data_IF_540016431074
#
_entry.id   IF_540016431074
#
_cell.length_a   1.000
_cell.length_b   1.000
_cell.length_c   1.000
_cell.angle_alpha   90.00
_cell.angle_beta   90.00
_cell.angle_gamma   90.00
#
_symmetry.space_group_name_H-M   'P 1'
#
loop_
_entity.id
_entity.type
_entity.pdbx_description
1 polymer ?
#
# COMPACT_ATOMS: atom_id res chain seq x y z
N UNK A 1 54.07 -18.72 -22.39
CA UNK A 1 54.25 -17.22 -21.65
C UNK A 1 54.79 -15.96 -22.68
N UNK A 2 55.41 -16.15 -23.98
CA UNK A 2 55.82 -14.87 -24.33
C UNK A 2 54.83 -14.50 -25.67
N UNK A 3 54.13 -15.41 -25.68
CA UNK A 3 52.85 -14.67 -26.37
C UNK A 3 51.52 -13.34 -25.92
N UNK A 4 51.62 -14.00 -24.53
CA UNK A 4 50.63 -13.17 -23.40
C UNK A 4 51.03 -11.63 -23.31
N UNK A 5 52.77 -11.60 -23.35
CA UNK A 5 53.53 -10.75 -23.23
C UNK A 5 53.67 -9.65 -24.30
N UNK A 6 53.32 -10.10 -25.30
CA UNK A 6 53.29 -9.28 -26.60
C UNK A 6 51.53 -8.47 -26.86
N UNK A 7 50.66 -9.32 -26.47
CA UNK A 7 49.34 -8.79 -26.06
C UNK A 7 49.49 -7.04 -25.45
N UNK A 8 50.46 -7.28 -24.66
CA UNK A 8 50.10 -6.22 -23.95
C UNK A 8 50.79 -4.77 -24.02
N UNK A 9 51.61 -5.10 -25.54
CA UNK A 9 52.77 -4.15 -26.10
C UNK A 9 51.54 -3.29 -27.20
N UNK A 10 50.32 -3.24 -27.23
CA UNK A 10 49.51 -2.16 -28.30
C UNK A 10 48.52 -0.72 -27.13
N UNK A 11 48.94 0.07 -27.37
CA UNK A 11 48.13 1.28 -26.67
C UNK A 11 47.02 0.76 -26.41
N UNK A 12 45.96 0.00 -27.56
CA UNK A 12 44.97 0.01 -27.94
C UNK A 12 44.41 -1.09 -26.66
N UNK A 13 44.84 -1.99 -26.73
CA UNK A 13 44.98 -3.44 -25.54
C UNK A 13 44.82 -2.70 -24.17
N UNK A 14 45.94 -2.03 -23.76
CA UNK A 14 45.68 -1.31 -22.50
C UNK A 14 44.42 -0.56 -22.25
N UNK A 15 43.61 0.00 -23.34
CA UNK A 15 42.89 0.90 -23.57
C UNK A 15 41.66 0.40 -23.12
N UNK A 16 41.56 -1.29 -23.48
CA UNK A 16 40.36 -2.40 -23.66
C UNK A 16 40.92 -2.83 -22.06
N UNK A 17 41.68 -2.99 -21.75
CA UNK A 17 41.92 -3.72 -20.46
C UNK A 17 41.64 -2.65 -19.37
N UNK A 18 41.19 -1.21 -19.17
CA UNK A 18 41.08 -0.16 -18.62
C UNK A 18 39.36 -0.05 -18.44
N UNK A 19 38.93 -0.03 -19.85
CA UNK A 19 37.38 0.01 -19.97
C UNK A 19 36.95 -1.49 -19.53
N UNK A 20 37.68 -2.39 -19.72
CA UNK A 20 36.63 -3.73 -19.07
C UNK A 20 36.69 -3.67 -17.48
N UNK A 21 37.83 -3.19 -16.57
CA UNK A 21 38.16 -2.78 -15.61
C UNK A 21 37.14 -1.34 -15.13
N UNK A 22 36.93 -0.66 -16.17
CA UNK A 22 35.70 0.44 -15.53
C UNK A 22 34.51 -0.12 -15.55
N UNK A 23 33.90 -1.05 -16.85
CA UNK A 23 32.58 -1.53 -16.86
C UNK A 23 32.65 -2.20 -15.75
N UNK A 24 33.45 -3.07 -15.05
CA UNK A 24 33.26 -4.27 -13.95
C UNK A 24 33.47 -3.28 -12.31
N UNK A 25 34.48 -2.64 -12.34
CA UNK A 25 33.79 -1.61 -11.33
C UNK A 25 32.70 -1.02 -11.27
N UNK A 26 31.93 -0.12 -12.13
CA UNK A 26 30.86 0.40 -12.55
C UNK A 26 29.51 -0.53 -12.68
N UNK A 27 29.85 -2.07 -12.88
CA UNK A 27 28.73 -3.27 -12.53
C UNK A 27 28.94 -3.77 -11.08
N UNK A 28 30.01 -3.89 -10.95
CA UNK A 28 30.12 -3.74 -8.85
C UNK A 28 29.14 -2.62 -8.31
N UNK A 29 29.41 -1.49 -8.65
CA UNK A 29 29.06 -0.36 -7.70
C UNK A 29 27.54 -0.29 -8.33
N UNK A 30 26.74 -1.04 -9.51
CA UNK A 30 25.39 -1.09 -9.66
C UNK A 30 25.27 -2.53 -9.62
N UNK A 31 25.63 -3.10 -8.63
CA UNK A 31 24.87 -4.57 -8.31
C UNK A 31 24.16 -4.23 -6.97
N UNK A 32 24.90 -2.80 -6.35
CA UNK A 32 23.86 -2.13 -5.93
C UNK A 32 22.71 -1.89 -6.16
N UNK A 33 22.10 -1.80 -7.62
CA UNK A 33 21.36 -2.18 -8.00
C UNK A 33 19.96 -2.44 -7.38
N UNK A 34 19.89 -3.72 -6.38
CA UNK A 34 18.99 -4.28 -5.36
C UNK A 34 19.21 -2.71 -4.26
N UNK A 35 19.65 -1.88 -4.39
CA UNK A 35 19.61 -0.91 -3.15
C UNK A 35 18.54 0.25 -4.48
N UNK A 36 18.38 0.17 -5.18
CA UNK A 36 17.52 0.95 -6.42
C UNK A 36 16.19 0.44 -6.28
N UNK A 37 16.26 -0.62 -6.18
CA UNK A 37 14.54 -1.59 -5.92
C UNK A 37 14.20 -1.78 -4.41
N UNK A 38 15.38 -1.25 -3.39
CA UNK A 38 14.84 -0.96 -2.31
C UNK A 38 14.41 0.30 -2.11
N UNK A 39 14.89 1.37 -3.08
CA UNK A 39 14.56 2.44 -2.55
C UNK A 39 13.00 2.80 -3.62
N UNK A 40 12.98 1.80 -4.77
CA UNK A 40 11.35 1.48 -5.24
C UNK A 40 10.44 1.16 -4.33
N UNK A 41 10.95 0.23 -3.25
CA UNK A 41 9.93 -0.60 -2.53
C UNK A 41 10.05 0.70 -1.14
N UNK A 42 11.54 1.36 -0.93
CA UNK A 42 11.26 2.45 0.67
C UNK A 42 10.84 4.06 0.29
N UNK A 43 10.28 3.65 -0.70
CA UNK A 43 9.04 5.23 -1.26
C UNK A 43 7.74 4.97 -0.12
N UNK A 44 7.85 5.06 0.82
CA UNK A 44 6.66 5.47 1.93
C UNK A 44 5.65 5.58 0.88
N UNK A 45 4.30 5.07 0.92
CA UNK A 45 3.21 4.93 -0.07
C UNK A 45 2.79 6.17 0.11
N UNK A 46 3.10 6.37 -1.36
CA UNK A 46 2.28 7.11 -2.16
C UNK A 46 1.25 8.03 -1.88
N UNK A 47 0.34 7.41 -1.14
CA UNK A 47 -0.88 7.39 -0.47
C UNK A 47 -0.75 7.41 1.13
N UNK A 48 -1.18 8.84 1.39
CA UNK A 48 -1.14 9.09 2.86
C UNK A 48 -2.31 8.32 3.49
N UNK A 49 -1.74 7.43 4.72
CA UNK A 49 -1.97 6.44 4.94
C UNK A 49 -2.35 7.25 6.85
N UNK A 50 -3.79 7.73 6.63
CA UNK A 50 -4.75 8.14 7.96
C UNK A 50 -5.79 7.85 8.38
N UNK A 51 -6.03 7.61 9.66
CA UNK A 51 -7.52 7.27 10.33
C UNK A 51 -8.01 8.67 10.98
N UNK A 52 -8.65 9.59 10.31
CA UNK A 52 -9.27 11.39 10.91
C UNK A 52 -10.61 11.06 10.61
N UNK A 53 -11.19 9.91 10.68
CA UNK A 53 -12.91 9.72 10.66
C UNK A 53 -13.52 10.14 11.86
N UNK A 54 -13.72 11.51 11.87
CA UNK A 54 -14.76 12.02 13.13
C UNK A 54 -16.35 11.50 13.16
N UNK A 55 -17.13 11.09 13.62
CA UNK A 55 -18.65 10.96 14.08
C UNK A 55 -18.82 11.53 15.17
N UNK A 56 -19.74 12.76 14.82
CA UNK A 56 -20.14 13.49 15.85
C UNK A 56 -21.46 13.02 16.00
N UNK A 57 -21.90 12.67 17.53
CA UNK A 57 -23.13 11.63 17.84
C UNK A 57 -24.35 12.28 18.27
N UNK A 58 -24.67 13.62 18.02
CA UNK A 58 -25.33 14.53 17.92
C UNK A 58 -25.88 15.18 16.89
N UNK A 59 -25.42 15.18 15.82
CA UNK A 59 -26.01 15.77 14.77
C UNK A 59 -25.87 14.99 12.96
N UNK A 60 -25.18 13.57 13.27
CA UNK A 60 -25.71 12.87 12.04
C UNK A 60 -24.55 13.18 11.55
N UNK A 61 -23.37 13.49 11.93
CA UNK A 61 -22.37 14.27 11.00
C UNK A 61 -20.94 13.90 11.29
N UNK A 62 -20.63 13.22 10.17
CA UNK A 62 -19.26 12.36 9.98
C UNK A 62 -18.29 13.27 8.97
N UNK A 63 -16.89 13.61 9.49
CA UNK A 63 -16.44 14.57 8.41
C UNK A 63 -14.84 13.51 9.02
N UNK A 64 -13.95 14.11 7.96
CA UNK A 64 -12.51 13.67 7.88
C UNK A 64 -12.43 12.12 6.81
N UNK A 65 -11.31 11.16 6.73
CA UNK A 65 -11.20 10.11 6.15
C UNK A 65 -10.64 8.92 7.00
N UNK A 66 -10.50 7.46 6.08
CA UNK A 66 -9.97 6.71 6.40
C UNK A 66 -8.79 6.28 5.36
N UNK A 67 -7.37 6.60 5.48
CA UNK A 67 -7.05 5.57 4.05
C UNK A 67 -5.89 4.74 5.00
N UNK A 68 -6.11 3.02 4.06
CA UNK A 68 -5.84 2.28 4.53
C UNK A 68 -4.97 1.00 3.40
N UNK A 69 -3.67 0.58 4.09
CA UNK A 69 -3.44 -0.35 3.33
C UNK A 69 -4.13 -1.61 4.00
N UNK A 70 -4.34 -2.38 2.35
CA UNK A 70 -5.43 -3.77 2.74
C UNK A 70 -4.23 -4.70 3.25
N UNK A 71 -3.96 -5.46 4.22
CA UNK A 71 -3.56 -6.87 4.88
C UNK A 71 -4.21 -7.56 5.18
N UNK A 72 -3.82 -8.70 4.53
CA UNK A 72 -4.19 -9.99 5.41
C UNK A 72 -3.96 -10.59 6.16
N UNK A 73 -4.91 -11.38 6.32
CA UNK A 73 -4.78 -11.61 8.19
C UNK A 73 -3.59 -12.89 7.74
N UNK A 74 -3.89 -14.21 6.53
CA UNK A 74 -2.86 -15.10 6.09
C UNK A 74 -1.85 -14.17 5.39
N UNK A 75 -0.83 -13.75 5.84
CA UNK A 75 0.52 -12.89 4.93
C UNK A 75 0.83 -13.95 3.69
N UNK A 76 0.47 -15.38 3.53
CA UNK A 76 0.98 -15.97 2.59
C UNK A 76 -0.05 -15.62 1.29
N UNK A 77 -1.15 -15.66 1.55
CA UNK A 77 -1.79 -15.23 0.65
C UNK A 77 -1.68 -14.06 0.21
N UNK A 78 -0.92 -12.78 0.45
CA UNK A 78 -0.77 -11.38 0.58
C UNK A 78 -0.26 -11.21 -0.59
N UNK A 79 -0.45 -10.45 -2.13
CA UNK A 79 -0.03 -10.37 -2.88
C UNK A 79 1.26 -9.66 -2.86
N UNK A 80 2.45 -9.68 -3.41
CA UNK A 80 3.58 -9.45 -3.19
C UNK A 80 3.75 -8.05 -4.20
N UNK A 81 3.64 -8.27 -5.36
CA UNK A 81 3.89 -7.04 -6.04
C UNK A 81 2.71 -5.87 -7.27
N UNK A 82 1.20 -6.27 -6.16
CA UNK A 82 0.15 -5.48 -5.90
C UNK A 82 0.12 -5.16 -4.82
N UNK A 83 -0.24 -3.71 -4.29
CA UNK A 83 -0.50 -2.91 -2.73
C UNK A 83 -1.84 -2.32 -3.52
N UNK A 84 -3.18 -2.76 -2.69
CA UNK A 84 -4.32 -2.46 -2.58
C UNK A 84 -4.46 -1.61 -1.38
N UNK A 85 -5.34 -0.20 -1.66
CA UNK A 85 -5.73 0.66 -0.48
C UNK A 85 -7.05 1.20 -0.47
N UNK A 86 -7.90 1.22 0.49
CA UNK A 86 -8.99 1.41 0.44
C UNK A 86 -8.89 3.44 1.31
N UNK A 87 -9.84 4.00 0.86
CA UNK A 87 -10.11 5.57 1.21
C UNK A 87 -11.74 5.06 1.34
N UNK A 88 -12.16 5.32 2.77
CA UNK A 88 -13.48 5.04 3.06
C UNK A 88 -13.67 6.88 3.80
N UNK A 89 -14.78 7.80 3.23
CA UNK A 89 -15.11 9.03 3.77
C UNK A 89 -16.49 8.87 3.70
N UNK A 90 -17.57 10.18 4.40
CA UNK A 90 -18.89 10.31 4.02
C UNK A 90 -18.91 11.39 3.28
N UNK A 91 -20.18 10.60 2.47
CA UNK A 91 -20.67 11.21 1.26
C UNK A 91 -21.67 12.55 1.54
N UNK A 92 -22.02 13.61 1.01
CA UNK A 92 -22.94 14.25 0.94
C UNK A 92 -24.25 14.29 0.26
N UNK A 93 -24.15 12.51 1.19
CA UNK A 93 -25.99 12.05 0.95
C UNK A 93 -26.07 11.11 2.11
N UNK A 94 -27.61 11.17 1.94
CA UNK A 94 -28.21 10.18 3.34
C UNK A 94 -28.82 8.93 3.05
N UNK A 95 -29.15 8.18 3.87
CA UNK A 95 -29.96 6.85 3.61
C UNK A 95 -31.54 7.17 3.71
N UNK A 96 -32.31 6.35 3.62
CA UNK A 96 -34.01 6.19 3.85
C UNK A 96 -34.22 6.48 5.27
N UNK A 97 -33.23 6.36 5.93
CA UNK A 97 -33.06 6.17 7.61
C UNK A 97 -32.51 7.52 8.10
N UNK A 98 -32.20 8.15 6.94
CA UNK A 98 -31.22 9.81 7.77
C UNK A 98 -29.98 9.15 8.11
N UNK A 99 -29.64 8.30 7.81
CA UNK A 99 -28.13 7.66 8.13
C UNK A 99 -27.00 8.31 7.36
N UNK A 100 -25.86 8.34 7.87
CA UNK A 100 -24.51 8.98 6.61
C UNK A 100 -24.55 8.07 5.58
N UNK A 101 -24.51 8.03 4.29
CA UNK A 101 -23.67 7.43 3.41
C UNK A 101 -21.96 7.62 3.30
N UNK A 102 -21.48 6.71 3.28
CA UNK A 102 -19.78 6.45 2.81
C UNK A 102 -19.38 6.25 1.60
N UNK A 103 -18.67 6.37 1.10
CA UNK A 103 -17.53 6.00 -0.28
C UNK A 103 -16.80 5.44 0.74
N UNK A 104 -16.39 3.96 -0.05
CA UNK A 104 -15.14 3.50 -0.54
C UNK A 104 -14.42 3.85 -2.07
N UNK A 105 -13.44 4.10 -1.52
CA UNK A 105 -12.44 3.99 -3.02
C UNK A 105 -11.47 3.14 -3.08
N UNK A 106 -11.58 2.09 -4.02
CA UNK A 106 -10.43 1.35 -4.20
C UNK A 106 -9.22 1.87 -4.54
N UNK A 107 -8.07 1.61 -4.59
CA UNK A 107 -6.69 2.05 -5.13
C UNK A 107 -5.42 1.19 -5.29
N UNK A 108 -5.24 0.41 -6.22
CA UNK A 108 -4.00 -0.27 -6.62
C UNK A 108 -3.19 0.09 -6.84
N UNK A 109 -1.58 -0.01 -6.17
CA UNK A 109 -0.38 0.59 -6.81
C UNK A 109 0.05 -0.57 -7.34
N UNK A 110 0.72 -0.50 -8.71
CA UNK A 110 1.97 -1.69 -9.43
C UNK A 110 3.04 -1.08 -8.97
N UNK A 111 4.24 -1.78 -9.07
CA UNK A 111 5.49 -1.45 -8.71
C UNK A 111 6.06 0.04 -9.39
N UNK A 112 5.42 -0.23 -10.86
CA UNK A 112 6.23 0.95 -11.94
C UNK A 112 4.83 1.75 -11.89
N UNK A 113 3.54 1.97 -11.57
CA UNK A 113 2.32 2.46 -12.11
C UNK A 113 2.10 3.36 -11.12
N UNK A 114 1.64 4.80 -11.16
CA UNK A 114 0.86 5.60 -10.35
C UNK A 114 -0.01 4.92 -9.72
N UNK A 115 -0.52 5.01 -8.41
CA UNK A 115 -1.34 4.44 -7.66
C UNK A 115 -3.06 4.69 -8.57
N UNK A 116 -3.92 3.67 -8.91
CA UNK A 116 -5.08 4.19 -9.64
C UNK A 116 -6.22 3.97 -8.88
N UNK A 117 -7.30 4.66 -9.10
CA UNK A 117 -8.58 4.43 -8.40
C UNK A 117 -9.21 3.09 -9.46
N UNK A 118 -9.55 2.62 -9.09
CA UNK A 118 -10.13 1.11 -10.19
C UNK A 118 -11.59 0.80 -9.69
N UNK A 119 -12.10 1.06 -8.44
CA UNK A 119 -13.67 1.15 -8.60
C UNK A 119 -14.22 2.10 -7.18
N UNK A 120 -15.52 2.40 -7.39
CA UNK A 120 -15.84 3.17 -5.78
C UNK A 120 -17.28 2.55 -5.42
N UNK A 121 -17.56 2.62 -4.57
CA UNK A 121 -18.57 2.05 -3.82
C UNK A 121 -19.08 3.12 -3.11
N UNK A 122 -20.66 2.74 -2.60
CA UNK A 122 -21.20 3.47 -1.40
C UNK A 122 -21.05 2.32 -0.40
N UNK A 123 -20.96 3.22 0.70
CA UNK A 123 -20.84 2.29 2.08
C UNK A 123 -22.52 2.69 2.63
N UNK A 124 -23.43 2.08 3.28
CA UNK A 124 -24.24 2.07 3.78
C UNK A 124 -23.87 2.16 6.06
N UNK A 125 -24.70 2.91 6.34
CA UNK A 125 -24.08 2.09 7.91
C UNK A 125 -25.18 1.20 8.30
N UNK A 126 -24.77 0.44 8.87
CA UNK A 126 -25.92 -0.84 9.06
C UNK A 126 -25.91 -1.14 10.39
N UNK A 127 -25.21 0.08 11.35
CA UNK A 127 -25.06 -0.24 12.93
C UNK A 127 -24.02 0.78 13.67
N UNK A 128 -24.16 1.64 14.15
CA UNK A 128 -22.92 2.57 15.40
C UNK A 128 -23.36 2.48 16.48
N UNK A 129 -22.84 2.40 17.12
CA UNK A 129 -22.58 2.06 18.59
C UNK A 129 -21.31 3.00 19.06
N UNK A 130 -21.67 3.32 20.74
CA UNK A 130 -20.37 4.21 21.12
C UNK A 130 -18.75 3.66 20.61
N UNK A 131 -18.91 2.66 20.45
CA UNK A 131 -16.96 2.04 19.98
C UNK A 131 -17.01 1.64 19.20
N UNK A 132 -17.75 1.51 17.77
CA UNK A 132 -17.78 0.57 16.93
C UNK A 132 -18.93 1.40 15.72
N UNK A 133 -18.60 1.67 14.39
CA UNK A 133 -19.28 2.12 13.00
C UNK A 133 -18.98 0.92 12.15
N UNK A 134 -20.20 0.53 11.60
CA UNK A 134 -20.54 -0.59 11.03
C UNK A 134 -20.69 0.07 9.43
N UNK A 135 -20.31 -0.12 8.34
CA UNK A 135 -20.40 0.15 7.13
C UNK A 135 -20.82 -0.88 6.64
N UNK A 136 -21.38 -1.58 5.12
CA UNK A 136 -22.20 -2.49 4.30
C UNK A 136 -21.40 -1.61 2.81
N UNK A 137 -21.25 -2.65 2.08
CA UNK A 137 -21.22 -2.01 0.74
C UNK A 137 -22.51 -2.91 -0.15
N UNK A 138 -22.80 -2.54 -1.32
CA UNK A 138 -23.80 -3.55 -1.87
C UNK A 138 -23.74 -4.74 -2.26
N UNK A 139 -22.41 -5.35 -1.92
CA UNK A 139 -21.79 -6.77 -2.32
C UNK A 139 -22.43 -7.96 -1.35
N UNK A 140 -22.22 -6.42 0.53
CA UNK A 140 -22.25 -7.20 1.67
C UNK A 140 -20.88 -8.04 2.73
N UNK A 141 -19.86 -6.85 1.83
CA UNK A 141 -19.01 -6.48 2.25
C UNK A 141 -18.97 -5.71 3.80
N UNK A 142 -18.08 -6.01 4.53
CA UNK A 142 -18.59 -5.46 5.92
C UNK A 142 -17.66 -4.58 6.57
N UNK A 143 -17.58 -3.59 6.84
CA UNK A 143 -16.56 -2.60 7.37
C UNK A 143 -16.54 -2.16 8.86
N UNK A 144 -15.64 -2.28 9.78
CA UNK A 144 -16.02 -2.22 10.99
C UNK A 144 -15.17 -1.48 11.55
N UNK A 145 -15.06 -0.08 12.19
CA UNK A 145 -14.30 1.00 12.49
C UNK A 145 -14.88 1.17 14.20
N UNK A 146 -13.53 0.87 14.61
CA UNK A 146 -13.41 1.27 16.08
C UNK A 146 -12.90 2.63 16.14
N UNK A 147 -13.87 3.09 16.84
CA UNK A 147 -13.77 4.81 17.33
C UNK A 147 -12.72 5.19 18.59
N UNK A 148 -12.22 4.34 19.53
CA UNK A 148 -11.59 3.96 19.93
C UNK A 148 -9.86 3.88 20.15
N UNK A 149 -9.82 2.63 19.14
CA UNK A 149 -8.15 1.93 19.00
C UNK A 149 -7.50 2.78 17.75
N UNK A 150 -8.81 2.93 17.05
CA UNK A 150 -8.66 3.05 15.43
C UNK A 150 -8.63 2.25 14.06
N UNK A 151 -8.81 1.36 14.85
CA UNK A 151 -8.73 -0.09 14.35
C UNK A 151 -9.70 -0.70 13.31
N UNK A 152 -9.49 -0.40 12.21
CA UNK A 152 -10.21 -0.81 10.64
C UNK A 152 -10.15 -1.74 9.97
N UNK A 153 -11.38 -3.08 10.32
CA UNK A 153 -10.98 -4.13 9.91
C UNK A 153 -12.21 -4.44 8.74
N UNK A 154 -11.98 -5.22 7.49
CA UNK A 154 -13.01 -5.73 6.26
C UNK A 154 -12.89 -6.95 6.71
N UNK A 155 -14.53 -7.41 6.50
CA UNK A 155 -14.88 -8.50 6.39
C UNK A 155 -15.66 -8.97 5.08
N UNK A 156 -15.25 -9.70 3.91
CA UNK A 156 -15.97 -10.36 2.76
C UNK A 156 -17.13 -11.34 3.18
N UNK A 157 -17.61 -11.22 2.02
CA UNK A 157 -19.07 -11.92 1.99
C UNK A 157 -18.84 -13.73 2.61
N UNK A 158 -17.86 -14.03 2.66
CA UNK A 158 -16.79 -15.25 2.25
C UNK A 158 -16.39 -15.48 4.16
N UNK A 159 -16.58 -14.22 4.73
CA UNK A 159 -16.24 -14.50 5.70
C UNK A 159 -14.42 -14.14 6.65
N UNK A 160 -13.71 -13.89 5.25
CA UNK A 160 -12.33 -13.96 5.44
C UNK A 160 -12.41 -12.54 5.93
N UNK A 161 -11.55 -12.15 7.10
CA UNK A 161 -11.09 -10.96 7.43
C UNK A 161 -9.44 -10.34 6.87
N UNK A 162 -9.50 -9.07 7.00
CA UNK A 162 -8.84 -8.46 6.54
C UNK A 162 -8.46 -6.95 7.32
N UNK A 163 -6.91 -6.65 7.49
CA UNK A 163 -6.69 -5.65 8.53
C UNK A 163 -6.82 -4.10 7.54
N UNK A 164 -7.01 -3.01 7.79
CA UNK A 164 -7.19 -1.82 7.05
C UNK A 164 -5.84 -1.07 7.83
N UNK A 165 -4.26 -1.50 7.38
CA UNK A 165 -3.58 -0.82 8.35
C UNK A 165 -3.26 0.93 7.77
N UNK A 166 -3.42 1.89 8.75
CA UNK A 166 -4.19 3.35 8.85
C UNK A 166 -2.57 4.17 9.13
N UNK A 167 -2.02 3.79 9.62
CA UNK A 167 -0.19 4.25 9.97
C UNK A 167 1.08 4.12 9.44
N UNK A 168 1.83 5.08 8.97
CA UNK A 168 2.84 4.67 8.44
C UNK A 168 3.79 4.08 8.85
N UNK A 169 3.65 3.97 10.14
CA UNK A 169 4.41 3.07 11.32
C UNK A 169 4.08 1.20 10.95
N UNK A 170 3.31 0.99 11.49
CA UNK A 170 2.55 -0.32 11.22
C UNK A 170 2.79 -0.71 9.65
N UNK A 171 2.71 0.06 8.38
CA UNK A 171 2.81 -0.66 6.97
C UNK A 171 3.84 -1.16 7.17
N UNK A 172 5.27 0.02 7.26
CA UNK A 172 6.60 -0.17 7.13
C UNK A 172 6.81 -1.60 7.74
N UNK A 173 6.52 -1.75 8.68
CA UNK A 173 6.94 -2.88 9.77
C UNK A 173 6.06 -3.88 8.90
N UNK A 174 4.83 -3.81 8.41
CA UNK A 174 4.33 -5.36 8.06
C UNK A 174 5.08 -5.06 6.31
N UNK A 175 5.34 -4.60 5.64
CA UNK A 175 5.96 -4.60 4.32
C UNK A 175 7.47 -5.34 4.67
N UNK A 176 8.22 -4.93 5.75
CA UNK A 176 9.34 -5.15 6.00
C UNK A 176 9.32 -7.08 6.26
N UNK A 177 8.76 -7.23 6.73
CA UNK A 177 8.15 -8.52 7.40
C UNK A 177 7.93 -9.60 6.22
N UNK A 178 6.69 -8.83 5.19
CA UNK A 178 6.60 -9.44 3.90
C UNK A 178 7.10 -9.89 3.19
N UNK A 179 8.58 -8.87 2.73
CA UNK A 179 10.02 -9.09 2.27
C UNK A 179 11.06 -9.91 2.49
N UNK A 180 10.49 -10.19 3.96
CA UNK A 180 11.87 -11.70 4.34
C UNK A 180 11.54 -12.87 3.92
#
# INVERSE_FOLDING_TARGET
>A
MKKIIKFFKKPSTLVIIVLLVTIFVLSLKNSDLKYSRLYEVETIPDINLTNSLYNYSNDNYSAGSISGFVAFYDKDSQPKGLKQYYIIGPLNKLDENLNRIFSLEEIVKMDYLPPTSINKYELRETSESYQMLTLEDETGNMFFINKNSDEVTMRDVGGDNTRLITNQSDYKNFIINLLK
#
